data_IF_185863473415
#
_entry.id   IF_185863473415
#
_cell.length_a   1.000
_cell.length_b   1.000
_cell.length_c   1.000
_cell.angle_alpha   90.00
_cell.angle_beta   90.00
_cell.angle_gamma   90.00
#
_symmetry.space_group_name_H-M   'P 1'
#
loop_
_entity.id
_entity.type
_entity.pdbx_description
1 polymer ?
#
# COMPACT_ATOMS: atom_id res chain seq x y z
N UNK A 1 -11.97 15.94 25.09
CA UNK A 1 -11.55 14.90 24.48
C UNK A 1 -12.27 13.98 23.76
N UNK A 2 -11.48 13.00 22.83
CA UNK A 2 -12.19 12.58 21.71
C UNK A 2 -13.33 11.80 22.03
N UNK A 3 -14.55 11.75 21.64
CA UNK A 3 -15.79 10.88 21.86
C UNK A 3 -15.51 9.30 21.41
N UNK A 4 -14.26 9.54 20.76
CA UNK A 4 -14.45 8.59 19.37
C UNK A 4 -12.53 8.00 19.56
N UNK A 5 -12.64 6.34 19.58
CA UNK A 5 -11.24 6.43 20.33
C UNK A 5 -10.46 6.07 18.39
N UNK A 6 -10.22 7.01 17.91
CA UNK A 6 -9.55 7.27 16.56
C UNK A 6 -8.02 6.69 16.57
N UNK A 7 -7.58 6.14 15.66
CA UNK A 7 -5.85 5.59 15.82
C UNK A 7 -6.12 7.36 14.56
N UNK A 8 -4.72 8.22 14.70
CA UNK A 8 -4.17 8.92 13.51
C UNK A 8 -3.55 8.34 12.60
N UNK A 9 -2.61 7.39 12.24
CA UNK A 9 -2.32 6.77 11.38
C UNK A 9 -3.65 6.75 10.16
N UNK A 10 -4.19 5.73 10.33
CA UNK A 10 -5.35 6.39 9.09
C UNK A 10 -5.43 7.64 8.70
N UNK A 11 -6.01 8.33 9.24
CA UNK A 11 -5.65 9.99 8.14
C UNK A 11 -3.97 9.65 7.68
N UNK A 12 -2.91 10.00 8.32
CA UNK A 12 -2.11 9.97 8.22
C UNK A 12 -1.38 9.63 6.79
N UNK A 13 -2.17 8.17 6.47
CA UNK A 13 -1.86 7.20 5.36
C UNK A 13 -2.57 7.45 4.46
N UNK A 14 -3.65 8.17 4.60
CA UNK A 14 -4.48 8.77 3.44
C UNK A 14 -4.16 9.50 2.88
N UNK A 15 -3.24 10.94 4.06
CA UNK A 15 -2.89 11.73 3.31
C UNK A 15 -1.52 11.70 1.95
N UNK A 16 -0.98 10.69 2.92
CA UNK A 16 0.35 10.40 1.88
C UNK A 16 -0.04 9.42 0.68
N UNK A 17 -1.29 8.68 0.58
CA UNK A 17 -0.94 7.85 -0.30
C UNK A 17 -2.42 8.83 -1.49
N UNK A 18 -2.89 9.64 -1.01
CA UNK A 18 -3.51 10.85 -1.99
C UNK A 18 -2.26 11.70 -2.39
N UNK A 19 -1.15 12.33 -2.33
CA UNK A 19 0.01 13.10 -2.27
C UNK A 19 0.76 12.11 -3.21
N UNK A 20 0.47 10.93 -3.63
CA UNK A 20 1.51 9.79 -3.91
C UNK A 20 0.30 8.66 -4.90
N UNK A 21 -0.37 9.37 -5.50
CA UNK A 21 -1.51 8.53 -6.17
C UNK A 21 -0.74 7.26 -7.11
N UNK A 22 -0.75 6.07 -6.69
CA UNK A 22 -0.45 5.10 -7.58
C UNK A 22 1.23 4.66 -7.26
N UNK A 23 1.60 5.13 -6.20
CA UNK A 23 2.96 5.01 -5.15
C UNK A 23 2.32 3.07 -4.27
N UNK A 24 2.77 2.26 -5.15
CA UNK A 24 2.57 0.89 -4.29
C UNK A 24 2.96 1.17 -2.73
N UNK A 25 3.43 1.63 -1.98
CA UNK A 25 4.18 1.37 -1.11
C UNK A 25 2.94 2.24 -0.24
N UNK A 26 2.41 3.74 -0.63
CA UNK A 26 1.21 4.21 0.10
C UNK A 26 0.26 3.73 0.14
N UNK A 27 0.17 3.23 -1.33
CA UNK A 27 -1.19 2.46 -1.36
C UNK A 27 -1.74 1.37 -0.60
N UNK A 28 -0.83 0.78 -0.45
CA UNK A 28 -0.41 -0.99 0.72
C UNK A 28 -0.20 -0.50 1.85
N UNK A 29 0.57 0.72 1.95
CA UNK A 29 0.03 1.61 3.55
C UNK A 29 -1.02 1.67 4.47
N UNK A 30 -1.87 2.94 3.15
CA UNK A 30 -3.41 2.71 3.07
C UNK A 30 -4.11 1.49 3.24
N UNK A 31 -4.20 0.75 2.45
CA UNK A 31 -5.11 -0.59 2.60
C UNK A 31 -4.72 -1.41 3.70
N UNK A 32 -3.78 -1.39 4.68
CA UNK A 32 -3.10 -1.91 5.17
C UNK A 32 -4.17 -1.17 7.41
N UNK A 33 -3.77 -0.09 7.07
CA UNK A 33 -4.69 0.86 7.62
C UNK A 33 -6.13 1.11 7.54
N UNK A 34 -6.67 0.64 6.43
CA UNK A 34 -8.17 0.30 6.39
C UNK A 34 -8.49 -0.79 6.84
N UNK A 35 -7.76 -2.34 6.96
CA UNK A 35 -7.89 -3.09 7.25
C UNK A 35 -7.94 -3.38 9.06
N UNK A 36 -7.22 -2.12 9.85
CA UNK A 36 -6.58 -2.36 11.56
C UNK A 36 -7.79 -1.54 12.07
N UNK A 37 -7.89 -0.02 11.50
CA UNK A 37 -8.26 1.34 12.11
C UNK A 37 -10.01 1.69 11.25
N UNK A 38 -10.55 1.56 12.24
CA UNK A 38 -12.13 2.11 11.64
C UNK A 38 -12.27 2.96 11.37
N UNK A 39 -13.31 3.89 10.78
CA UNK A 39 -13.38 5.09 10.20
C UNK A 39 -14.99 5.46 10.65
N UNK A 40 -15.37 6.55 11.31
CA UNK A 40 -16.39 6.92 11.53
C UNK A 40 -17.69 7.09 10.91
N UNK A 41 -18.68 6.71 10.89
CA UNK A 41 -19.47 6.48 9.96
C UNK A 41 -21.26 6.94 10.97
N UNK A 42 -22.43 7.11 9.76
CA UNK A 42 -23.56 7.03 10.60
C UNK A 42 -23.93 5.77 10.55
N UNK A 43 -24.96 5.96 11.98
CA UNK A 43 -25.13 4.65 12.38
C UNK A 43 -26.60 4.16 11.76
N UNK A 44 -27.30 4.95 11.19
CA UNK A 44 -28.30 4.88 9.98
C UNK A 44 -28.30 5.36 8.65
N UNK A 45 -28.58 4.49 7.84
CA UNK A 45 -28.93 4.87 6.87
C UNK A 45 -28.82 6.39 6.35
N UNK A 46 -27.28 6.89 5.94
CA UNK A 46 -27.20 8.51 5.74
C UNK A 46 -26.81 8.86 4.30
N UNK A 47 -26.84 9.63 3.51
CA UNK A 47 -26.50 9.75 2.43
C UNK A 47 -26.37 11.45 1.82
N UNK A 48 -25.22 11.81 1.38
CA UNK A 48 -25.22 13.04 1.04
C UNK A 48 -25.51 13.34 -0.31
N UNK A 49 -26.21 14.13 -1.40
CA UNK A 49 -26.26 13.75 -2.92
C UNK A 49 -25.08 14.77 -3.31
N UNK A 50 -24.10 14.39 -4.05
CA UNK A 50 -23.23 14.87 -5.09
C UNK A 50 -23.56 14.70 -6.47
N UNK A 51 -23.61 15.36 -7.24
CA UNK A 51 -24.67 15.69 -8.40
C UNK A 51 -25.45 14.58 -8.62
N UNK A 52 -24.75 13.57 -9.45
CA UNK A 52 -25.66 12.57 -9.80
C UNK A 52 -25.65 11.14 -8.88
N UNK A 53 -24.72 11.53 -8.10
CA UNK A 53 -24.42 10.18 -7.21
C UNK A 53 -25.18 10.39 -5.67
N UNK A 54 -24.89 9.15 -4.89
CA UNK A 54 -25.39 9.02 -3.49
C UNK A 54 -24.20 9.04 -2.89
N UNK A 55 -23.80 10.09 -1.77
CA UNK A 55 -22.60 9.53 -1.49
C UNK A 55 -22.25 9.32 0.48
N UNK A 56 -22.02 8.06 0.73
CA UNK A 56 -22.00 8.19 2.75
C UNK A 56 -20.96 8.57 2.66
N UNK A 57 -21.11 9.91 3.84
CA UNK A 57 -19.85 10.63 4.20
C UNK A 57 -18.89 9.80 5.15
N UNK A 58 -17.85 9.64 5.80
CA UNK A 58 -16.96 8.85 6.75
C UNK A 58 -15.87 9.47 6.95
N UNK A 59 -15.80 9.64 8.37
CA UNK A 59 -14.60 10.32 8.73
C UNK A 59 -13.28 9.72 9.28
N UNK A 60 -12.14 10.43 8.98
CA UNK A 60 -11.07 9.48 9.72
C UNK A 60 -10.37 10.53 11.15
N UNK A 61 -11.28 11.62 11.36
CA UNK A 61 -10.84 12.40 12.60
C UNK A 61 -12.41 12.73 13.40
N UNK A 62 -12.45 12.98 14.71
CA UNK A 62 -13.51 14.11 15.08
C UNK A 62 -13.40 15.38 14.40
N UNK A 63 -12.28 15.87 14.83
CA UNK A 63 -12.29 17.43 13.78
C UNK A 63 -13.16 17.57 12.18
N UNK A 64 -12.96 16.68 11.60
CA UNK A 64 -13.60 16.62 10.40
C UNK A 64 -14.93 16.10 10.41
N UNK A 65 -14.85 15.60 11.13
CA UNK A 65 -16.67 15.39 11.37
C UNK A 65 -17.56 16.96 12.08
N UNK A 66 -16.75 17.20 13.13
CA UNK A 66 -17.58 18.84 14.22
C UNK A 66 -17.34 20.10 12.49
N UNK A 67 -16.18 19.60 11.85
CA UNK A 67 -16.67 20.42 10.67
C UNK A 67 -17.99 20.39 9.88
N UNK A 68 -18.23 18.91 9.35
CA UNK A 68 -19.01 18.86 8.56
C UNK A 68 -20.79 19.10 8.85
N UNK A 69 -20.63 18.55 10.36
CA UNK A 69 -21.82 18.47 11.07
C UNK A 69 -21.95 20.37 11.59
N UNK A 70 -20.92 21.28 11.46
CA UNK A 70 -21.71 22.37 11.68
C UNK A 70 -22.26 23.06 10.22
N UNK A 71 -22.91 22.73 9.37
CA UNK A 71 -23.66 23.26 8.15
C UNK A 71 -24.93 22.30 8.11
N UNK A 72 -24.64 21.17 8.82
CA UNK A 72 -26.05 20.57 9.03
C UNK A 72 -26.78 20.70 10.10
N UNK A 73 -27.69 21.53 9.39
CA UNK A 73 -28.62 22.46 10.42
C UNK A 73 -30.24 21.43 10.96
N UNK A 74 -30.49 20.99 9.87
CA UNK A 74 -31.71 19.99 10.00
C UNK A 74 -31.55 18.37 10.16
N UNK A 75 -30.51 17.91 10.46
CA UNK A 75 -30.19 16.33 10.70
C UNK A 75 -29.60 15.85 11.65
N UNK A 76 -30.00 14.94 12.54
CA UNK A 76 -29.52 14.65 13.50
C UNK A 76 -29.15 13.22 13.32
N UNK A 77 -28.10 12.88 13.49
CA UNK A 77 -27.57 11.11 13.25
C UNK A 77 -26.43 10.60 14.49
N UNK A 78 -26.72 9.51 15.18
CA UNK A 78 -25.72 9.36 15.44
C UNK A 78 -24.54 8.42 14.50
N UNK A 79 -23.40 9.01 15.31
CA UNK A 79 -22.06 8.14 14.58
C UNK A 79 -21.45 7.22 15.79
N UNK A 80 -20.78 6.11 14.58
CA UNK A 80 -20.03 5.32 15.46
C UNK A 80 -18.93 4.83 14.64
N UNK A 81 -18.07 3.68 14.72
CA UNK A 81 -16.87 3.70 13.95
C UNK A 81 -16.85 2.02 13.62
N UNK A 82 -16.81 1.74 12.13
CA UNK A 82 -17.52 1.07 11.65
C UNK A 82 -15.59 0.28 10.98
N UNK A 83 -15.64 -1.25 10.50
CA UNK A 83 -14.60 -1.22 9.44
C UNK A 83 -14.98 -0.60 8.34
N UNK A 84 -14.41 -0.40 7.56
CA UNK A 84 -14.23 -0.14 6.17
C UNK A 84 -14.64 -0.71 5.39
N UNK A 85 -14.61 -2.25 5.71
CA UNK A 85 -14.98 -3.37 4.85
C UNK A 85 -16.65 -3.49 5.14
N UNK A 86 -16.92 -3.77 6.47
CA UNK A 86 -18.13 -3.79 6.69
C UNK A 86 -18.95 -2.86 6.49
N UNK A 87 -18.49 -1.27 5.91
CA UNK A 87 -19.51 -0.44 5.38
C UNK A 87 -19.70 -0.93 3.90
N UNK A 88 -18.56 -1.08 3.32
CA UNK A 88 -18.78 -1.47 1.84
C UNK A 88 -19.64 -2.61 1.47
N UNK A 89 -19.27 -3.65 2.60
CA UNK A 89 -20.41 -5.13 2.22
C UNK A 89 -22.00 -4.37 2.66
N UNK A 90 -21.90 -3.49 3.07
CA UNK A 90 -23.37 -2.81 3.27
C UNK A 90 -24.11 -2.09 2.21
N UNK A 91 -23.03 -1.46 1.64
CA UNK A 91 -23.17 -0.26 0.78
C UNK A 91 -23.66 -1.40 -0.74
N UNK A 92 -23.21 -2.25 -0.65
CA UNK A 92 -23.59 -3.24 -1.78
C UNK A 92 -24.86 -3.28 -2.06
N UNK A 93 -25.81 -3.48 -1.12
CA UNK A 93 -27.30 -3.58 -1.21
C UNK A 93 -28.15 -2.17 -1.18
N UNK A 94 -27.29 -1.21 -1.52
CA UNK A 94 -28.11 0.31 -1.32
C UNK A 94 -27.78 0.94 -3.08
N UNK A 95 -28.41 2.10 -2.95
CA UNK A 95 -27.90 2.91 -4.09
C UNK A 95 -27.02 4.20 -3.88
N UNK A 96 -26.33 3.96 -2.96
CA UNK A 96 -25.22 4.40 -2.67
C UNK A 96 -24.05 3.78 -3.29
N UNK A 97 -23.52 4.96 -3.67
CA UNK A 97 -22.19 4.11 -4.86
C UNK A 97 -20.70 4.79 -4.56
N UNK A 98 -20.93 6.28 -3.85
CA UNK A 98 -19.63 6.48 -3.25
C UNK A 98 -19.83 6.43 -1.73
N UNK A 99 -18.57 6.63 -1.72
CA UNK A 99 -17.78 6.40 -0.14
C UNK A 99 -17.01 7.64 -0.10
N UNK A 100 -17.70 8.27 0.82
CA UNK A 100 -17.16 10.18 0.50
C UNK A 100 -15.44 10.05 2.06
N UNK A 101 -14.42 10.30 1.95
CA UNK A 101 -13.61 9.70 3.31
C UNK A 101 -13.13 11.97 3.36
N UNK A 102 -13.64 12.16 4.90
CA UNK A 102 -13.48 13.37 5.35
C UNK A 102 -13.95 14.41 4.07
N UNK A 103 -15.27 14.46 3.33
CA UNK A 103 -15.82 15.50 2.13
C UNK A 103 -15.95 16.83 3.30
N UNK A 104 -15.31 17.44 2.02
CA UNK A 104 -15.07 18.96 2.76
C UNK A 104 -16.50 19.70 2.07
N UNK A 105 -16.53 20.97 2.89
CA UNK A 105 -17.51 22.05 2.49
C UNK A 105 -16.98 22.94 1.34
N UNK A 106 -17.59 23.57 0.08
CA UNK A 106 -17.15 24.50 -0.39
C UNK A 106 -16.35 25.74 0.27
N UNK A 107 -16.56 26.20 1.42
CA UNK A 107 -15.79 26.92 1.88
C UNK A 107 -14.34 26.33 2.88
N UNK A 108 -14.15 25.03 2.97
CA UNK A 108 -13.08 24.41 3.68
C UNK A 108 -11.82 24.20 3.13
N UNK A 109 -10.79 24.65 3.55
CA UNK A 109 -9.42 24.31 2.93
C UNK A 109 -8.86 22.70 2.66
N UNK A 110 -8.31 22.68 1.88
CA UNK A 110 -8.11 21.32 1.70
C UNK A 110 -6.98 21.04 2.53
N UNK A 111 -7.08 19.61 3.43
CA UNK A 111 -5.90 19.17 4.01
C UNK A 111 -5.64 18.59 3.65
N UNK A 112 -5.72 17.64 2.22
CA UNK A 112 -5.11 16.54 1.51
C UNK A 112 -5.44 14.94 1.66
N UNK A 113 -6.80 15.08 2.97
CA UNK A 113 -7.07 14.16 3.62
C UNK A 113 -8.70 13.72 2.79
N UNK A 114 -8.98 14.66 2.02
CA UNK A 114 -10.61 14.14 1.15
C UNK A 114 -10.31 13.85 0.15
N UNK A 115 -11.53 12.57 -0.12
CA UNK A 115 -11.56 11.88 -1.58
C UNK A 115 -13.09 11.48 -1.12
N UNK A 116 -13.58 11.07 -2.39
CA UNK A 116 -14.93 10.66 -3.32
C UNK A 116 -14.16 8.85 -3.91
N UNK A 117 -14.96 8.54 -2.93
CA UNK A 117 -14.43 6.77 -3.76
C UNK A 117 -15.59 5.78 -4.51
N UNK A 118 -15.89 5.82 -5.75
CA UNK A 118 -16.65 4.64 -6.35
C UNK A 118 -16.61 3.45 -5.32
N UNK A 119 -17.87 3.31 -5.11
CA UNK A 119 -17.53 1.80 -4.08
C UNK A 119 -17.05 0.67 -4.81
N UNK A 120 -17.42 0.44 -6.08
CA UNK A 120 -17.00 -0.67 -6.67
C UNK A 120 -15.13 -0.36 -6.99
N UNK A 121 -15.23 0.90 -7.32
CA UNK A 121 -13.10 0.67 -7.57
C UNK A 121 -12.47 0.85 -6.20
N UNK A 122 -13.39 1.23 -5.09
CA UNK A 122 -12.39 0.72 -4.10
C UNK A 122 -12.55 -0.40 -2.87
N UNK A 123 -13.53 -1.17 -3.43
CA UNK A 123 -13.57 -2.53 -3.64
C UNK A 123 -12.35 -2.83 -4.16
N UNK A 124 -12.28 -2.93 -5.19
CA UNK A 124 -11.40 -3.35 -6.35
C UNK A 124 -9.79 -3.04 -5.44
N UNK A 125 -9.36 -1.66 -5.38
CA UNK A 125 -8.43 -1.21 -4.63
C UNK A 125 -8.10 -2.17 -3.36
N UNK A 126 -8.97 -2.25 -2.59
CA UNK A 126 -9.04 -3.15 -1.18
C UNK A 126 -8.44 -4.87 -1.54
N UNK A 127 -9.43 -4.96 -2.17
CA UNK A 127 -9.34 -6.55 -3.01
C UNK A 127 -7.71 -6.84 -3.69
N UNK A 128 -7.01 -5.68 -4.41
CA UNK A 128 -6.11 -5.94 -5.23
C UNK A 128 -4.94 -6.08 -4.25
N UNK A 129 -4.43 -5.58 -3.22
CA UNK A 129 -3.69 -4.94 -2.04
C UNK A 129 -3.84 -6.28 -1.27
N UNK A 130 -4.88 -6.27 -0.77
CA UNK A 130 -5.34 -7.75 0.42
C UNK A 130 -4.57 -8.80 -0.54
N UNK A 131 -5.17 -9.22 -1.43
CA UNK A 131 -4.92 -10.64 -2.34
C UNK A 131 -3.04 -10.70 -2.18
N UNK A 132 -2.11 -9.45 -2.74
CA UNK A 132 -0.88 -9.11 -2.39
C UNK A 132 -0.22 -9.40 -1.01
N UNK A 133 -0.75 -9.15 -0.16
CA UNK A 133 -0.85 -9.12 1.17
C UNK A 133 -0.59 -10.55 1.51
N UNK A 134 -1.67 -11.33 1.19
CA UNK A 134 -1.68 -12.56 1.50
C UNK A 134 -0.92 -13.46 0.83
N UNK A 135 -0.85 -13.10 -0.20
CA UNK A 135 -0.11 -13.66 -0.74
C UNK A 135 1.46 -14.06 -0.45
N UNK A 136 2.04 -12.81 -0.03
CA UNK A 136 3.31 -12.80 0.72
C UNK A 136 3.47 -13.49 2.22
N UNK A 137 2.49 -13.06 3.00
CA UNK A 137 2.12 -13.54 4.11
C UNK A 137 1.48 -14.51 4.44
N UNK A 138 1.46 -15.58 3.11
CA UNK A 138 0.47 -16.98 3.48
C UNK A 138 1.30 -18.12 4.70
N UNK A 139 0.91 -18.56 5.34
CA UNK A 139 1.35 -19.60 6.19
C UNK A 139 2.63 -20.72 4.99
N UNK A 140 1.39 -20.51 3.80
CA UNK A 140 2.51 -21.37 2.66
C UNK A 140 4.18 -20.70 2.28
N UNK A 141 3.61 -19.31 2.06
CA UNK A 141 4.59 -18.60 1.60
C UNK A 141 5.81 -18.63 2.53
N UNK A 142 5.30 -18.46 3.36
CA UNK A 142 6.67 -18.51 5.03
C UNK A 142 7.15 -19.82 4.76
N UNK A 143 6.64 -20.85 5.11
CA UNK A 143 7.31 -22.01 5.12
C UNK A 143 7.82 -22.50 3.87
N UNK A 144 7.75 -22.18 2.71
CA UNK A 144 8.30 -22.22 1.21
C UNK A 144 9.42 -21.87 1.36
N UNK A 145 10.50 -23.42 0.62
CA UNK A 145 11.69 -22.50 0.13
C UNK A 145 12.33 -21.57 -0.47
N UNK A 146 13.61 -20.66 0.03
CA UNK A 146 14.44 -19.68 -0.65
C UNK A 146 13.27 -19.57 -2.22
N UNK A 147 13.64 -20.34 -2.74
CA UNK A 147 13.76 -19.60 -4.25
C UNK A 147 12.26 -20.29 -4.64
N UNK A 148 10.97 -20.92 -3.96
CA UNK A 148 9.76 -20.59 -4.29
C UNK A 148 9.26 -19.66 -3.28
N UNK A 149 9.72 -18.79 -2.56
CA UNK A 149 8.70 -17.80 -1.56
C UNK A 149 9.09 -16.36 -2.83
N UNK A 150 7.29 -15.89 -2.92
CA UNK A 150 6.89 -14.41 -3.03
C UNK A 150 7.67 -13.65 -2.09
N UNK A 151 8.50 -12.74 -3.11
CA UNK A 151 9.10 -11.36 -2.03
C UNK A 151 8.98 -10.52 -2.46
N UNK A 152 8.38 -9.26 -2.38
CA UNK A 152 8.42 -7.87 -2.83
C UNK A 152 9.93 -7.10 -3.60
N UNK A 153 9.79 -7.22 -4.49
CA UNK A 153 11.14 -6.61 -5.67
C UNK A 153 10.77 -5.58 -6.19
N UNK A 154 11.57 -4.24 -5.72
CA UNK A 154 11.92 -3.24 -6.35
C UNK A 154 12.58 -3.55 -7.46
N UNK A 155 11.34 -2.61 -8.98
CA UNK A 155 11.92 -2.60 -10.19
C UNK A 155 11.51 -1.53 -11.21
N UNK A 156 12.26 -1.20 -11.84
CA UNK A 156 11.57 -0.40 -12.95
C UNK A 156 11.39 -1.02 -14.24
N UNK A 157 9.85 -0.66 -14.49
CA UNK A 157 9.57 -1.55 -15.36
C UNK A 157 8.90 -0.58 -17.08
N UNK A 158 9.90 -0.61 -17.91
CA UNK A 158 9.88 -0.12 -19.18
C UNK A 158 8.55 -0.02 -20.05
N UNK A 159 7.78 0.67 -20.90
CA UNK A 159 6.59 0.52 -21.45
C UNK A 159 6.66 -0.69 -22.41
N UNK A 160 8.02 -0.87 -22.97
CA UNK A 160 8.22 -2.35 -23.72
C UNK A 160 8.03 -4.02 -22.84
N UNK A 161 7.67 -3.34 -21.15
CA UNK A 161 7.61 -4.44 -20.30
C UNK A 161 9.31 -5.24 -19.67
N UNK A 162 10.22 -4.39 -20.49
CA UNK A 162 11.50 -4.72 -20.08
C UNK A 162 11.28 -4.37 -18.52
N UNK A 163 11.91 -5.04 -17.39
CA UNK A 163 12.04 -4.79 -15.80
C UNK A 163 13.83 -4.95 -15.51
N UNK A 164 13.87 -3.59 -14.53
CA UNK A 164 15.48 -3.67 -14.61
C UNK A 164 15.04 -3.31 -12.98
N UNK A 165 16.12 -3.50 -12.15
CA UNK A 165 16.43 -3.65 -10.70
C UNK A 165 17.49 -2.61 -10.24
N UNK A 166 17.03 -2.22 -8.67
CA UNK A 166 18.05 -1.25 -7.89
C UNK A 166 18.93 -2.46 -7.29
N UNK A 167 20.33 -2.14 -7.64
CA UNK A 167 20.70 -3.01 -6.50
C UNK A 167 21.70 -2.12 -5.74
N UNK A 168 21.86 -3.07 -4.47
CA UNK A 168 23.21 -2.93 -3.47
C UNK A 168 24.47 -2.70 -4.17
N UNK A 169 25.60 -2.40 -3.49
CA UNK A 169 26.74 -2.44 -3.98
C UNK A 169 27.58 -3.00 -2.37
N UNK A 170 28.40 -4.13 -2.09
CA UNK A 170 28.82 -4.12 -1.03
C UNK A 170 29.82 -3.43 -0.51
N UNK A 171 31.17 -3.85 0.38
CA UNK A 171 32.20 -3.32 0.71
C UNK A 171 32.96 -3.51 -0.73
N UNK A 172 33.02 -5.12 -1.33
CA UNK A 172 34.07 -5.53 -2.11
C UNK A 172 33.74 -4.96 -3.70
N UNK A 173 32.58 -3.90 -3.52
CA UNK A 173 32.18 -3.25 -5.12
C UNK A 173 31.14 -4.21 -5.91
N UNK A 174 30.67 -5.51 -5.13
CA UNK A 174 29.74 -6.47 -5.98
C UNK A 174 28.57 -6.29 -5.57
N UNK A 175 27.40 -6.02 -6.64
CA UNK A 175 26.29 -5.72 -6.68
C UNK A 175 25.07 -7.19 -6.37
N UNK A 176 24.31 -6.86 -5.45
CA UNK A 176 23.20 -7.82 -5.32
C UNK A 176 22.30 -6.93 -5.25
N UNK A 177 21.07 -8.04 -6.00
CA UNK A 177 19.56 -7.78 -5.50
C UNK A 177 18.84 -7.59 -4.18
N UNK A 178 17.99 -6.18 -3.57
CA UNK A 178 17.35 -6.59 -2.64
C UNK A 178 15.64 -7.26 -2.78
N UNK A 179 15.27 -8.24 -1.82
CA UNK A 179 14.66 -8.84 -1.77
C UNK A 179 14.15 -8.74 -0.71
N UNK A 180 13.04 -8.47 -0.39
CA UNK A 180 11.70 -8.05 1.12
C UNK A 180 11.06 -8.94 1.12
N UNK A 181 10.35 -9.94 2.32
CA UNK A 181 9.83 -10.85 2.50
C UNK A 181 8.76 -10.27 3.91
N UNK A 182 9.04 -8.89 4.56
CA UNK A 182 8.39 -8.06 5.51
C UNK A 182 8.05 -6.52 4.63
N UNK A 183 6.79 -5.86 5.36
CA UNK A 183 6.87 -4.55 4.99
C UNK A 183 7.66 -3.85 5.91
N UNK A 184 8.37 -4.29 6.68
CA UNK A 184 9.20 -3.48 7.61
C UNK A 184 10.83 -3.18 7.27
N UNK A 185 11.17 -4.01 6.12
CA UNK A 185 12.48 -3.97 5.70
C UNK A 185 12.12 -3.35 4.41
N UNK A 186 10.95 -3.79 3.67
CA UNK A 186 10.88 -2.73 2.62
C UNK A 186 10.51 -1.53 2.91
N UNK A 187 10.04 -0.87 3.85
CA UNK A 187 9.83 0.01 4.09
C UNK A 187 10.58 1.22 4.61
N UNK A 188 11.55 0.15 5.33
CA UNK A 188 13.35 0.82 5.64
C UNK A 188 13.88 1.09 4.07
N UNK A 189 14.26 0.04 3.07
CA UNK A 189 14.33 0.79 1.65
C UNK A 189 13.91 1.86 1.16
N UNK A 190 12.64 1.67 1.04
CA UNK A 190 11.63 3.06 0.56
C UNK A 190 11.62 4.36 1.09
N UNK A 191 11.98 4.56 2.29
CA UNK A 191 12.58 5.36 2.88
C UNK A 191 13.87 6.15 2.93
N UNK A 192 14.84 4.85 2.75
CA UNK A 192 16.33 5.39 2.52
C UNK A 192 16.54 6.66 1.54
N UNK A 193 16.88 7.80 1.71
CA UNK A 193 17.29 8.85 0.74
C UNK A 193 17.92 8.01 -0.68
N UNK A 194 19.06 7.46 -0.72
CA UNK A 194 19.67 6.98 -1.48
C UNK A 194 18.99 6.55 -2.73
N UNK A 195 17.81 5.03 -2.29
CA UNK A 195 17.25 4.62 -2.85
C UNK A 195 15.70 5.28 -3.22
N UNK A 196 14.94 5.89 -2.40
CA UNK A 196 14.22 6.31 -2.20
C UNK A 196 13.85 7.54 -3.51
N UNK A 197 14.76 8.67 -3.65
CA UNK A 197 14.70 9.27 -4.63
C UNK A 197 14.66 8.62 -6.09
N UNK A 198 15.52 7.73 -6.27
CA UNK A 198 15.43 7.69 -8.13
C UNK A 198 14.30 6.64 -7.97
N UNK A 199 14.05 5.77 -7.03
CA UNK A 199 12.68 5.05 -7.34
C UNK A 199 11.46 5.68 -6.93
N UNK A 200 11.50 6.93 -6.33
CA UNK A 200 10.04 7.62 -6.75
C UNK A 200 9.81 8.59 -7.72
N UNK A 201 10.94 8.97 -8.32
CA UNK A 201 11.16 9.88 -9.54
C UNK A 201 11.33 9.28 -10.54
N UNK A 202 11.32 7.84 -10.91
CA UNK A 202 11.54 7.63 -11.80
C UNK A 202 10.18 6.78 -11.83
N UNK A 203 9.00 6.31 -11.46
CA UNK A 203 7.74 5.59 -11.27
C UNK A 203 8.21 4.24 -11.03
N UNK A 204 9.21 3.76 -10.13
CA UNK A 204 9.61 2.47 -9.57
C UNK A 204 8.13 1.88 -8.53
N UNK A 205 8.15 0.35 -9.19
CA UNK A 205 7.64 -0.34 -8.97
C UNK A 205 7.96 -1.26 -8.07
N UNK A 206 7.15 -1.63 -6.96
CA UNK A 206 7.31 -3.41 -6.57
C UNK A 206 6.37 -4.55 -6.93
N UNK A 207 7.27 -5.36 -7.58
CA UNK A 207 6.95 -6.57 -8.09
C UNK A 207 6.55 -7.85 -7.00
N UNK A 208 5.79 -8.47 -7.47
CA UNK A 208 5.90 -9.36 -6.29
C UNK A 208 5.92 -11.02 -6.97
N UNK A 209 7.45 -11.33 -7.07
CA UNK A 209 7.75 -12.27 -7.98
C UNK A 209 8.83 -13.72 -6.66
N UNK A 210 8.81 -14.65 -7.55
CA UNK A 210 9.69 -15.93 -6.85
C UNK A 210 11.25 -15.65 -7.78
N UNK A 211 11.76 -16.30 -6.91
CA UNK A 211 13.61 -16.25 -7.51
C UNK A 211 13.57 -16.94 -8.81
N UNK A 212 13.06 -17.43 -9.11
CA UNK A 212 12.85 -18.76 -10.27
C UNK A 212 11.98 -17.89 -11.61
N UNK A 213 11.15 -16.82 -11.36
CA UNK A 213 10.67 -15.88 -12.02
C UNK A 213 11.30 -14.80 -12.14
N UNK A 214 12.22 -14.37 -11.25
CA UNK A 214 13.08 -13.45 -11.32
C UNK A 214 14.24 -13.60 -12.28
N UNK A 215 14.38 -15.09 -12.05
CA UNK A 215 15.76 -15.81 -13.17
C UNK A 215 15.76 -16.10 -14.57
N UNK A 216 13.79 -16.36 -14.52
CA UNK A 216 13.61 -17.05 -16.04
C UNK A 216 12.63 -15.52 -17.16
N UNK A 217 11.89 -15.15 -15.92
CA UNK A 217 11.47 -14.09 -16.87
C UNK A 217 9.78 -15.04 -16.71
N UNK A 218 8.94 -14.13 -16.69
CA UNK A 218 7.06 -14.59 -17.41
C UNK A 218 6.82 -14.14 -18.69
N UNK A 219 6.49 -15.26 -19.36
CA UNK A 219 5.75 -15.49 -20.93
C UNK A 219 6.19 -13.86 -21.81
N UNK A 220 6.10 -13.06 -21.44
CA UNK A 220 6.82 -12.25 -22.22
C UNK A 220 7.77 -10.84 -21.34
N UNK A 221 8.07 -10.91 -20.48
CA UNK A 221 8.89 -9.97 -19.77
C UNK A 221 10.34 -9.90 -19.24
N UNK A 222 11.68 -9.57 -19.94
CA UNK A 222 12.30 -9.15 -20.00
C UNK A 222 12.92 -8.97 -18.74
N UNK A 223 13.54 -9.65 -17.70
CA UNK A 223 14.31 -9.10 -16.79
C UNK A 223 15.99 -8.88 -16.94
N UNK A 224 16.09 -7.53 -16.57
CA UNK A 224 17.60 -7.52 -17.29
C UNK A 224 18.37 -7.42 -15.38
N UNK A 225 19.11 -8.11 -15.45
CA UNK A 225 19.81 -8.45 -14.23
C UNK A 225 21.59 -7.44 -13.81
N UNK A 226 21.22 -6.72 -14.88
CA UNK A 226 22.55 -6.17 -14.93
C UNK A 226 24.17 -6.78 -14.45
N UNK A 227 24.74 -6.49 -13.93
CA UNK A 227 26.04 -7.14 -13.70
C UNK A 227 25.27 -7.56 -11.42
N UNK A 228 24.11 -7.85 -11.54
CA UNK A 228 24.05 -8.16 -10.15
C UNK A 228 24.44 -9.61 -10.07
N UNK A 229 25.52 -10.06 -8.77
CA UNK A 229 25.98 -11.63 -8.50
C UNK A 229 25.10 -12.50 -7.89
N UNK A 230 24.21 -12.19 -7.64
CA UNK A 230 23.33 -12.67 -6.34
C UNK A 230 21.52 -11.84 -5.81
N UNK A 231 21.23 -11.66 -4.74
CA UNK A 231 20.32 -11.74 -4.23
C UNK A 231 20.64 -11.65 -2.40
N UNK A 232 19.80 -10.40 -1.98
CA UNK A 232 20.38 -9.73 -0.73
C UNK A 232 18.73 -9.89 -0.13
N UNK A 233 18.05 -10.72 1.22
CA UNK A 233 17.05 -10.32 1.83
C UNK A 233 17.14 -9.63 2.78
N UNK A 234 15.60 -8.80 3.04
CA UNK A 234 16.07 -7.58 4.04
C UNK A 234 17.31 -7.21 4.53
N UNK A 235 18.43 -6.61 3.39
CA UNK A 235 19.31 -6.21 3.86
C UNK A 235 19.70 -5.01 4.83
N UNK A 236 18.61 -4.58 5.32
CA UNK A 236 18.56 -3.17 5.87
C UNK A 236 18.03 -3.54 7.22
N UNK A 237 17.78 -4.78 7.55
CA UNK A 237 17.80 -5.36 9.06
C UNK A 237 19.17 -5.78 10.09
N UNK A 238 20.05 -5.87 8.59
CA UNK A 238 21.46 -6.20 9.32
C UNK A 238 22.43 -5.18 9.68
N UNK A 239 22.89 -5.29 10.51
CA UNK A 239 24.39 -4.78 10.39
C UNK A 239 25.23 -4.70 9.30
N UNK A 240 26.19 -3.77 9.14
CA UNK A 240 26.70 -3.64 7.82
C UNK A 240 27.68 -4.90 7.43
N UNK A 241 28.21 -5.54 8.65
CA UNK A 241 29.05 -6.86 8.46
C UNK A 241 28.35 -8.03 8.23
N UNK A 242 26.59 -7.97 9.08
CA UNK A 242 25.66 -9.16 9.14
C UNK A 242 24.74 -9.41 7.92
N UNK A 243 24.72 -8.20 6.91
CA UNK A 243 24.46 -8.14 5.43
C UNK A 243 25.06 -9.27 4.27
N UNK A 244 26.15 -9.10 4.84
CA UNK A 244 26.96 -10.16 4.03
C UNK A 244 26.91 -11.65 4.51
N UNK A 245 26.14 -11.76 5.27
CA UNK A 245 25.59 -13.38 5.72
C UNK A 245 24.37 -13.21 4.75
N UNK A 246 23.81 -12.38 4.41
CA UNK A 246 22.63 -12.64 3.76
C UNK A 246 22.43 -12.57 2.09
N UNK A 247 23.69 -12.29 1.77
CA UNK A 247 23.56 -12.36 0.23
C UNK A 247 24.27 -13.31 -0.25
N UNK A 248 23.31 -13.83 -0.76
CA UNK A 248 23.43 -15.46 -1.76
C UNK A 248 23.33 -15.05 -3.25
N UNK A 249 24.36 -15.55 -4.23
CA UNK A 249 24.67 -15.96 -4.95
C UNK A 249 24.04 -16.49 -6.28
N UNK A 250 24.06 -15.93 -7.35
CA UNK A 250 22.88 -16.69 -8.19
C UNK A 250 23.83 -18.50 -8.25
N UNK A 251 24.80 -18.29 -8.53
CA UNK A 251 25.64 -20.30 -8.23
C UNK A 251 25.13 -20.49 -7.27
N UNK A 252 25.23 -20.19 -6.42
CA UNK A 252 24.34 -21.38 -4.98
C UNK A 252 22.87 -21.32 -5.19
N UNK A 253 22.21 -20.16 -5.39
CA UNK A 253 20.73 -20.74 -5.45
C UNK A 253 20.44 -21.83 -7.02
N UNK A 254 20.86 -22.14 -7.47
CA UNK A 254 21.03 -22.75 -8.75
C UNK A 254 21.66 -23.76 -8.61
N UNK A 255 22.50 -24.31 -7.24
CA UNK A 255 23.19 -25.40 -7.25
C UNK A 255 22.24 -27.01 -6.16
N UNK A 256 20.61 -26.29 -6.17
CA UNK A 256 19.97 -27.53 -5.97
C UNK A 256 18.74 -27.32 -6.65
#
# INVERSE_FOLDING_TARGET
>A
MSNYNFNPELDERLRVSLANPGSFMEDLSLVYAFHQFPVLAPKSVFFVPIEDHKALPVFTTEEELEVFLSELTDFETEWELHSLIEILDQLMETDIDILAINPKLPQDEDKGNTVYFGTPELMQFLVHYTEILNKVFSPENLEAEQREKYYFVPAFVTTSGQRTFPNLINQDNEEYLPLFDNLDSLAKWHNEAYFSQAFKENNGQVLLLKIDELLNGEDEAINDLGKSLGITVNPLDYSQEEVQNSMVTWEELTRD
#
